data_IF_692513832454
#
_entry.id   IF_692513832454
#
_cell.length_a   1.000
_cell.length_b   1.000
_cell.length_c   1.000
_cell.angle_alpha   90.00
_cell.angle_beta   90.00
_cell.angle_gamma   90.00
#
_symmetry.space_group_name_H-M   'P 1'
#
loop_
_entity.id
_entity.type
_entity.pdbx_description
1 polymer ?
#
# COMPACT_ATOMS: atom_id res chain seq x y z
N UNK A 1 -15.75 -4.15 31.97
CA UNK A 1 -15.20 -3.37 31.09
C UNK A 1 -14.63 -4.35 29.85
N UNK A 2 -14.37 -4.98 29.07
CA UNK A 2 -14.25 -6.11 28.37
C UNK A 2 -13.47 -4.91 27.69
N UNK A 3 -11.92 -4.51 27.54
CA UNK A 3 -11.25 -4.19 26.22
C UNK A 3 -11.13 -5.06 24.79
N UNK A 4 -11.78 -4.77 24.04
CA UNK A 4 -12.02 -5.28 22.85
C UNK A 4 -10.45 -4.56 21.75
N UNK A 5 -9.60 -5.17 21.96
CA UNK A 5 -8.51 -4.72 21.97
C UNK A 5 -8.64 -5.03 20.20
N UNK A 6 -9.41 -4.08 19.31
CA UNK A 6 -9.79 -4.73 18.03
C UNK A 6 -8.44 -5.14 17.35
N UNK A 7 -8.25 -6.00 16.78
CA UNK A 7 -7.54 -7.29 15.88
C UNK A 7 -7.12 -6.07 15.23
N UNK A 8 -6.12 -5.32 14.71
CA UNK A 8 -6.16 -4.50 13.51
C UNK A 8 -4.92 -5.29 12.65
N UNK A 9 -5.98 -5.84 11.65
CA UNK A 9 -5.83 -6.54 10.38
C UNK A 9 -4.56 -5.47 9.91
N UNK A 10 -3.05 -6.07 9.84
CA UNK A 10 -2.36 -5.25 8.94
C UNK A 10 -2.36 -5.28 7.57
N UNK A 11 -2.34 -5.21 6.84
CA UNK A 11 -2.98 -4.76 4.96
C UNK A 11 -1.53 -4.50 4.57
N UNK A 12 -1.04 -5.36 3.29
CA UNK A 12 0.55 -5.66 2.86
C UNK A 12 0.10 -4.98 1.51
N UNK A 13 1.43 -4.47 0.82
CA UNK A 13 0.65 -4.90 -0.47
C UNK A 13 2.19 -5.13 -1.27
N UNK A 14 1.89 -6.05 -2.45
CA UNK A 14 3.23 -6.65 -3.09
C UNK A 14 3.20 -6.13 -4.84
N UNK A 15 4.36 -5.00 -5.25
CA UNK A 15 4.16 -4.94 -6.58
C UNK A 15 5.33 -5.14 -7.38
N UNK A 16 4.82 -5.59 -8.79
CA UNK A 16 5.51 -6.40 -9.87
C UNK A 16 5.06 -5.59 -10.95
N UNK A 17 6.29 -6.02 -11.96
CA UNK A 17 6.00 -5.70 -13.48
C UNK A 17 7.03 -4.55 -13.86
N UNK A 18 6.61 -3.94 -14.52
CA UNK A 18 7.61 -2.80 -15.05
C UNK A 18 8.05 -1.47 -14.25
N UNK A 19 8.66 -1.30 -13.78
CA UNK A 19 9.49 -0.22 -12.78
C UNK A 19 9.82 1.29 -13.44
N UNK A 20 9.80 0.91 -15.05
CA UNK A 20 9.96 2.60 -15.58
C UNK A 20 9.46 3.74 -14.75
N UNK A 21 10.02 4.76 -14.89
CA UNK A 21 9.22 6.27 -14.09
C UNK A 21 8.80 6.12 -12.79
N UNK A 22 9.25 5.12 -11.86
CA UNK A 22 8.86 4.94 -10.73
C UNK A 22 7.35 4.01 -10.44
N UNK A 23 6.77 3.51 -11.52
CA UNK A 23 5.18 3.66 -11.59
C UNK A 23 5.16 1.99 -10.27
N UNK A 24 5.71 1.66 -9.81
CA UNK A 24 5.51 0.69 -9.06
C UNK A 24 5.75 1.32 -7.25
N UNK A 25 5.96 2.53 -7.39
CA UNK A 25 6.16 2.70 -5.87
C UNK A 25 7.03 2.18 -4.58
N UNK A 26 8.36 1.93 -5.64
CA UNK A 26 9.01 0.49 -4.61
C UNK A 26 10.20 1.61 -4.10
N UNK A 27 10.44 3.12 -4.59
CA UNK A 27 11.45 3.91 -4.14
C UNK A 27 12.70 3.49 -5.44
N UNK A 28 12.57 2.52 -6.05
CA UNK A 28 13.87 2.48 -7.05
C UNK A 28 12.75 2.24 -8.74
N UNK A 29 13.76 2.61 -9.65
CA UNK A 29 12.99 2.35 -10.90
C UNK A 29 13.33 1.51 -11.87
N UNK A 30 13.37 0.32 -11.00
CA UNK A 30 13.81 -1.22 -11.43
C UNK A 30 12.66 -1.57 -11.77
N UNK A 31 12.26 -2.74 -12.59
CA UNK A 31 11.55 -3.78 -12.52
C UNK A 31 11.83 -4.81 -11.68
N UNK A 32 10.74 -4.77 -11.28
CA UNK A 32 10.46 -6.06 -10.36
C UNK A 32 9.41 -7.70 -11.00
N UNK A 33 10.00 -8.40 -11.34
CA UNK A 33 9.42 -9.33 -11.87
C UNK A 33 8.49 -10.68 -11.19
N UNK A 34 9.04 -10.33 -9.65
CA UNK A 34 8.63 -11.01 -8.51
C UNK A 34 7.66 -10.51 -7.87
N UNK A 35 6.84 -11.27 -7.39
CA UNK A 35 5.82 -9.57 -6.00
C UNK A 35 7.15 -9.01 -4.70
N UNK A 36 7.49 -7.87 -4.75
CA UNK A 36 8.39 -7.08 -4.32
C UNK A 36 7.31 -6.56 -2.71
N UNK A 37 7.59 -6.66 -1.55
CA UNK A 37 6.96 -5.74 -0.46
C UNK A 37 7.05 -4.62 -0.50
N UNK A 38 5.77 -3.50 -0.72
CA UNK A 38 5.92 -2.12 -0.32
C UNK A 38 6.06 -1.75 1.03
N UNK A 39 7.17 -1.46 1.60
CA UNK A 39 7.18 -1.02 3.21
C UNK A 39 7.09 0.38 3.57
N UNK A 40 6.70 1.11 2.01
CA UNK A 40 6.14 2.81 2.34
C UNK A 40 5.54 3.27 3.29
N UNK A 41 3.99 2.37 3.45
CA UNK A 41 3.34 2.54 4.17
C UNK A 41 3.04 1.55 5.24
N UNK A 42 3.69 0.79 6.17
CA UNK A 42 4.13 -0.08 7.12
C UNK A 42 3.70 0.59 8.08
N UNK A 43 4.09 1.81 8.50
CA UNK A 43 3.26 2.48 9.59
C UNK A 43 2.09 3.51 9.58
N UNK A 44 1.64 2.95 8.55
CA UNK A 44 0.35 3.69 8.02
C UNK A 44 -0.93 2.64 7.63
N UNK A 45 -2.20 3.49 7.96
CA UNK A 45 -3.40 2.09 7.72
C UNK A 45 -3.45 2.06 5.74
N UNK A 46 -3.10 1.12 5.07
CA UNK A 46 -3.05 0.79 3.74
C UNK A 46 -5.14 0.54 3.47
N UNK A 47 -5.66 1.89 2.61
CA UNK A 47 -6.94 1.74 2.60
C UNK A 47 -7.45 0.91 1.09
N UNK A 48 -6.46 1.60 0.33
CA UNK A 48 -6.93 1.41 -1.18
C UNK A 48 -6.04 1.40 -2.14
N UNK A 49 -5.78 0.75 -2.81
CA UNK A 49 -4.73 1.27 -4.11
C UNK A 49 -5.12 1.42 -5.31
N UNK A 50 -4.75 2.15 -6.32
CA UNK A 50 -5.48 1.89 -8.00
C UNK A 50 -4.36 2.54 -8.88
N UNK A 51 -4.20 1.73 -9.66
CA UNK A 51 -3.32 1.57 -10.91
C UNK A 51 -3.53 1.80 -12.05
N UNK A 52 -2.87 2.66 -12.65
CA UNK A 52 -3.44 2.94 -14.54
C UNK A 52 -2.03 2.51 -15.28
N UNK A 53 -2.31 2.68 -16.30
CA UNK A 53 -0.91 2.63 -17.14
C UNK A 53 0.52 2.39 -16.88
N UNK A 54 0.43 3.75 -16.10
CA UNK A 54 2.18 4.08 -15.96
C UNK A 54 1.97 4.97 -14.34
N UNK A 55 1.06 4.67 -13.43
CA UNK A 55 1.25 4.91 -12.24
C UNK A 55 0.29 4.17 -11.30
N UNK A 56 0.91 4.55 -9.86
CA UNK A 56 0.06 3.70 -8.58
C UNK A 56 -0.19 4.62 -7.52
N UNK A 57 -1.44 4.59 -6.97
CA UNK A 57 -1.60 5.31 -6.11
C UNK A 57 -1.91 4.19 -4.77
N UNK A 58 -1.57 5.18 -3.37
CA UNK A 58 -1.88 4.72 -2.79
C UNK A 58 -2.56 5.47 -1.84
N UNK A 59 -4.35 4.77 -0.87
CA UNK A 59 -4.86 5.51 -0.05
C UNK A 59 -4.79 4.95 1.38
N UNK A 60 -3.61 6.00 1.82
CA UNK A 60 -3.88 5.67 3.24
C UNK A 60 -4.78 6.71 4.82
N UNK A 61 -4.45 5.97 5.57
CA UNK A 61 -5.39 6.84 6.55
C UNK A 61 -6.23 5.87 7.16
N UNK A 62 -7.02 7.08 8.63
CA UNK A 62 -7.90 5.96 9.43
C UNK A 62 -9.08 5.69 8.39
N UNK A 63 -10.00 5.23 9.16
CA UNK A 63 -11.53 5.42 8.14
C UNK A 63 -11.88 6.44 8.79
N UNK A 64 -12.31 7.07 7.73
CA UNK A 64 -12.78 8.39 7.54
C UNK A 64 -14.00 8.26 8.40
N UNK A 65 -14.69 8.53 9.91
CA UNK A 65 -15.76 8.47 10.62
C UNK A 65 -16.25 10.09 10.17
N UNK A 66 -17.53 9.60 10.03
CA UNK A 66 -18.64 10.92 9.45
C UNK A 66 -19.80 10.61 10.91
N UNK A 67 -20.02 11.61 11.61
CA UNK A 67 -20.82 12.24 12.78
C UNK A 67 -21.98 12.59 12.46
#
# INVERSE_FOLDING_TARGET
>A
MSNEASSSSKRFAALWGNGDYGRLGLGSLDSQWKPAICSSFIDQSLRAISCGGAHTLFLTGPPNIFF
#
